data_IF_939504768517
#
_entry.id   IF_939504768517
#
_cell.length_a   1.000
_cell.length_b   1.000
_cell.length_c   1.000
_cell.angle_alpha   90.00
_cell.angle_beta   90.00
_cell.angle_gamma   90.00
#
_symmetry.space_group_name_H-M   'P 1'
#
loop_
_entity.id
_entity.type
_entity.pdbx_description
1 polymer ?
#
# COMPACT_ATOMS: atom_id res chain seq x y z
N UNK A 1 -32.97 10.69 -7.61
CA UNK A 1 -31.49 10.00 -7.04
C UNK A 1 -31.06 9.02 -8.16
N UNK A 2 -31.92 7.40 -8.28
CA UNK A 2 -31.21 7.00 -9.30
C UNK A 2 -30.46 7.63 -11.05
N UNK A 3 -31.00 8.36 -11.40
CA UNK A 3 -30.59 9.13 -12.60
C UNK A 3 -29.27 9.85 -12.32
N UNK A 4 -28.68 10.70 -11.02
CA UNK A 4 -27.83 10.75 -10.32
C UNK A 4 -26.70 10.10 -10.24
N UNK A 5 -26.73 8.35 -9.59
CA UNK A 5 -26.05 7.73 -9.50
C UNK A 5 -25.67 6.88 -10.72
N UNK A 6 -26.40 7.15 -11.96
CA UNK A 6 -26.17 6.59 -13.22
C UNK A 6 -25.25 7.82 -13.60
N UNK A 7 -25.48 8.88 -13.59
CA UNK A 7 -24.99 9.88 -14.00
C UNK A 7 -23.35 9.99 -13.28
N UNK A 8 -23.20 9.55 -11.75
CA UNK A 8 -21.89 9.84 -11.11
C UNK A 8 -21.08 8.68 -11.78
N UNK A 9 -21.38 7.60 -12.17
CA UNK A 9 -20.65 6.41 -12.82
C UNK A 9 -20.61 6.98 -14.14
N UNK A 10 -21.10 7.49 -14.83
CA UNK A 10 -20.39 7.78 -15.90
C UNK A 10 -19.48 8.74 -15.72
N UNK A 11 -19.74 9.92 -15.10
CA UNK A 11 -18.61 11.15 -15.25
C UNK A 11 -16.85 10.13 -14.14
N UNK A 12 -17.42 8.57 -13.56
CA UNK A 12 -16.12 8.26 -13.32
C UNK A 12 -16.05 7.35 -14.12
N UNK A 13 -15.94 6.79 -15.47
CA UNK A 13 -15.59 6.41 -16.19
C UNK A 13 -15.13 7.23 -17.10
N UNK A 14 -15.90 8.32 -17.65
CA UNK A 14 -14.92 9.44 -18.47
C UNK A 14 -13.56 10.09 -17.09
N UNK A 15 -13.73 9.92 -16.15
CA UNK A 15 -12.28 10.87 -15.73
C UNK A 15 -12.70 11.98 -15.36
N UNK A 16 -14.13 12.63 -15.39
CA UNK A 16 -14.84 13.78 -14.86
C UNK A 16 -15.43 14.17 -13.71
N UNK A 17 -13.52 14.24 -13.19
CA UNK A 17 -13.64 14.26 -11.53
C UNK A 17 -14.30 15.67 -11.22
N UNK A 18 -14.34 16.41 -11.26
CA UNK A 18 -15.17 17.80 -11.71
C UNK A 18 -16.33 17.84 -11.45
N UNK A 19 -17.10 16.99 -12.51
CA UNK A 19 -18.30 16.54 -12.59
C UNK A 19 -18.89 15.29 -11.47
N UNK A 20 -18.15 14.85 -11.51
CA UNK A 20 -18.38 13.60 -10.58
C UNK A 20 -18.49 14.06 -9.37
N UNK A 21 -17.92 15.31 -8.70
CA UNK A 21 -17.67 15.71 -7.43
C UNK A 21 -19.16 16.54 -7.55
N UNK A 22 -19.48 17.23 -8.27
CA UNK A 22 -20.93 17.79 -8.00
C UNK A 22 -21.99 17.45 -8.13
N UNK A 23 -21.86 15.83 -8.54
CA UNK A 23 -23.02 14.78 -8.96
C UNK A 23 -22.95 14.48 -7.46
N UNK A 24 -21.78 13.84 -6.52
CA UNK A 24 -21.60 13.17 -5.38
C UNK A 24 -22.15 14.27 -4.40
N UNK A 25 -21.98 15.57 -4.44
CA UNK A 25 -22.27 16.55 -3.31
C UNK A 25 -23.89 16.60 -3.55
N UNK A 26 -24.54 16.82 -4.61
CA UNK A 26 -25.72 16.46 -4.82
C UNK A 26 -26.92 15.20 -4.16
N UNK A 27 -26.10 14.19 -4.50
CA UNK A 27 -26.39 12.55 -3.76
C UNK A 27 -25.97 12.89 -2.44
N UNK A 28 -25.24 13.30 -1.72
CA UNK A 28 -25.19 13.49 -0.60
C UNK A 28 -26.45 14.28 0.42
N UNK A 29 -26.54 15.40 -0.52
CA UNK A 29 -27.97 16.60 0.00
C UNK A 29 -29.08 15.87 0.23
N UNK A 30 -29.49 14.97 -1.09
CA UNK A 30 -30.83 14.38 -1.55
C UNK A 30 -30.90 13.08 -0.71
N UNK A 31 -30.20 11.93 -0.61
CA UNK A 31 -29.67 10.68 0.20
C UNK A 31 -29.20 10.60 1.77
N UNK A 32 -28.92 11.83 2.11
CA UNK A 32 -28.02 11.64 3.02
C UNK A 32 -27.15 10.60 3.64
N UNK A 33 -26.69 9.50 2.85
CA UNK A 33 -25.82 9.29 2.66
C UNK A 33 -24.47 10.01 2.53
N UNK A 34 -23.53 10.01 2.81
CA UNK A 34 -22.32 10.64 2.86
C UNK A 34 -21.36 10.36 1.65
N UNK A 35 -20.84 10.75 0.70
CA UNK A 35 -19.78 10.62 0.04
C UNK A 35 -18.32 11.45 0.24
N UNK A 36 -18.31 11.88 1.42
CA UNK A 36 -16.94 12.46 1.55
C UNK A 36 -15.68 11.89 1.11
N UNK A 37 -15.40 10.15 1.36
CA UNK A 37 -14.78 9.37 0.93
C UNK A 37 -14.70 9.48 -0.72
N UNK A 38 -15.79 9.74 -1.27
CA UNK A 38 -15.59 9.25 -2.91
C UNK A 38 -15.47 10.78 -3.83
N UNK A 39 -15.73 11.79 -2.82
CA UNK A 39 -15.22 13.13 -3.39
C UNK A 39 -13.50 13.04 -3.17
N UNK A 40 -13.16 12.89 -1.94
CA UNK A 40 -11.86 13.12 -1.40
C UNK A 40 -10.92 12.01 -2.69
N UNK A 41 -11.42 11.21 -2.95
CA UNK A 41 -10.61 10.01 -3.19
C UNK A 41 -10.60 10.98 -5.05
N UNK A 42 -11.49 11.14 -6.18
CA UNK A 42 -11.59 11.90 -6.87
C UNK A 42 -10.82 13.30 -7.11
N UNK A 43 -10.34 13.93 -5.86
CA UNK A 43 -9.50 15.24 -5.69
C UNK A 43 -8.41 14.18 -5.78
N UNK A 44 -8.06 13.16 -5.30
CA UNK A 44 -6.83 12.59 -4.81
C UNK A 44 -6.41 12.27 -6.62
N UNK A 45 -7.30 11.88 -7.18
CA UNK A 45 -7.49 11.07 -9.05
C UNK A 45 -6.90 12.86 -9.55
N UNK A 46 -7.68 13.88 -9.41
CA UNK A 46 -7.18 14.91 -9.91
C UNK A 46 -5.76 15.64 -9.58
N UNK A 47 -5.41 15.35 -8.05
CA UNK A 47 -3.34 15.12 -7.62
C UNK A 47 -2.89 14.49 -8.09
N UNK A 48 -3.37 13.40 -8.28
CA UNK A 48 -2.41 12.31 -9.23
C UNK A 48 -1.83 12.92 -10.59
N UNK A 49 -2.69 13.41 -11.16
CA UNK A 49 -2.57 13.42 -12.69
C UNK A 49 -1.89 14.48 -13.13
N UNK A 50 -2.08 15.76 -11.92
CA UNK A 50 -1.25 17.30 -11.70
C UNK A 50 0.52 16.70 -11.37
N UNK A 51 0.46 15.68 -10.55
CA UNK A 51 2.33 15.27 -10.18
C UNK A 51 2.64 14.37 -11.57
N UNK A 52 1.92 13.84 -12.24
CA UNK A 52 2.43 12.69 -13.65
C UNK A 52 2.65 13.85 -14.48
N UNK A 53 1.73 15.03 -14.66
CA UNK A 53 2.36 16.29 -15.61
C UNK A 53 3.35 16.94 -14.56
N UNK A 54 3.64 17.18 -14.26
CA UNK A 54 5.13 17.07 -13.03
C UNK A 54 4.22 18.68 -12.57
N UNK A 55 3.66 18.63 -12.19
CA UNK A 55 2.66 19.98 -11.65
C UNK A 55 2.48 19.95 -10.62
N UNK A 56 3.22 20.49 -9.70
CA UNK A 56 3.02 19.95 -8.05
C UNK A 56 2.27 21.09 -7.70
N UNK A 57 2.42 22.64 -7.77
CA UNK A 57 1.48 23.78 -7.70
C UNK A 57 0.24 23.38 -7.75
N UNK A 58 -0.79 22.71 -9.05
CA UNK A 58 -1.54 22.18 -9.14
C UNK A 58 -2.25 20.87 -8.77
N UNK A 59 -1.29 20.37 -7.94
CA UNK A 59 -1.79 19.00 -7.52
C UNK A 59 -2.08 19.57 -5.61
N UNK A 60 -1.37 20.58 -4.66
CA UNK A 60 -1.55 20.71 -3.54
C UNK A 60 -3.08 20.98 -3.47
N UNK A 61 -3.38 22.03 -4.29
CA UNK A 61 -5.21 22.61 -3.62
C UNK A 61 -5.95 21.42 -3.70
N UNK A 62 -5.68 20.09 -4.85
CA UNK A 62 -6.97 18.96 -4.74
C UNK A 62 -5.91 17.97 -3.84
N UNK A 63 -5.17 17.93 -3.28
CA UNK A 63 -4.67 17.19 -1.90
C UNK A 63 -5.47 17.89 -0.48
N UNK A 64 -4.89 19.24 -0.49
CA UNK A 64 -5.83 19.82 0.58
C UNK A 64 -7.50 19.70 0.99
N UNK A 65 -8.20 19.45 -0.40
CA UNK A 65 -9.53 19.66 -0.64
C UNK A 65 -10.25 18.34 -0.43
N UNK A 66 -9.33 17.01 -0.67
CA UNK A 66 -9.37 15.83 -0.41
C UNK A 66 -8.77 15.85 1.06
N UNK A 67 -8.10 16.04 1.94
CA UNK A 67 -8.36 15.47 3.19
C UNK A 67 -9.03 16.76 4.19
N UNK A 68 -9.72 17.81 3.26
CA UNK A 68 -10.87 18.81 3.82
C UNK A 68 -11.95 18.20 3.77
N UNK A 69 -12.21 17.10 2.77
CA UNK A 69 -13.59 15.96 2.93
C UNK A 69 -13.26 15.02 3.74
N UNK A 70 -12.35 14.34 3.57
CA UNK A 70 -11.92 13.01 4.38
C UNK A 70 -10.77 13.56 4.96
N UNK A 71 -10.70 13.70 6.58
CA UNK A 71 -9.55 13.80 7.46
C UNK A 71 -8.35 12.93 7.04
N UNK A 72 -9.03 11.37 7.44
CA UNK A 72 -7.74 10.29 7.09
C UNK A 72 -7.60 9.66 5.91
N UNK A 73 -8.28 10.25 4.68
CA UNK A 73 -7.90 9.73 3.46
C UNK A 73 -6.25 9.38 3.18
N UNK A 74 -5.72 8.46 3.54
CA UNK A 74 -4.69 7.33 3.18
C UNK A 74 -3.61 7.90 1.88
N UNK A 75 -4.82 7.78 1.04
CA UNK A 75 -4.38 8.69 -0.65
C UNK A 75 -4.06 9.79 -0.39
N UNK A 76 -4.62 10.68 -0.04
CA UNK A 76 -4.15 11.93 -0.05
C UNK A 76 -2.34 11.79 1.11
N UNK A 77 -2.63 11.52 2.14
CA UNK A 77 -1.30 11.66 2.43
C UNK A 77 -0.15 11.17 2.25
N UNK A 78 -0.63 10.08 1.22
CA UNK A 78 0.74 9.53 -0.01
C UNK A 78 0.85 10.29 -0.88
N UNK A 79 0.07 10.74 -1.60
CA UNK A 79 0.33 11.45 -2.90
C UNK A 79 1.20 13.18 -1.89
N UNK A 80 0.71 13.58 -0.87
CA UNK A 80 1.12 14.68 -0.56
C UNK A 80 2.88 14.61 -0.17
N UNK A 81 3.16 13.38 0.51
CA UNK A 81 4.43 12.91 0.84
C UNK A 81 5.50 12.91 -0.85
N UNK A 82 4.35 11.97 -1.74
CA UNK A 82 5.46 12.22 -2.99
C UNK A 82 5.15 13.76 -3.51
N UNK A 83 4.51 14.40 -3.61
CA UNK A 83 4.45 15.79 -4.26
C UNK A 83 5.82 16.65 -3.04
N UNK A 84 5.72 16.41 -1.83
CA UNK A 84 6.78 16.89 -1.07
C UNK A 84 7.93 16.90 -1.19
N UNK A 85 8.53 15.49 -1.51
CA UNK A 85 9.74 14.68 -2.22
C UNK A 85 9.83 15.17 -3.33
N UNK A 86 9.15 15.39 -4.59
CA UNK A 86 9.49 16.23 -5.64
C UNK A 86 9.32 17.85 -5.94
N UNK A 87 8.99 18.41 -4.55
CA UNK A 87 9.40 19.82 -4.23
C UNK A 87 10.49 19.61 -3.80
N UNK A 88 11.37 18.66 -3.39
CA UNK A 88 12.75 18.76 -2.45
C UNK A 88 12.70 18.97 -0.87
N UNK A 89 11.69 19.02 -0.39
CA UNK A 89 11.08 18.51 1.10
C UNK A 89 11.08 17.19 1.51
N UNK A 90 12.13 16.49 1.53
CA UNK A 90 11.95 15.36 2.21
C UNK A 90 11.52 14.97 3.35
N UNK A 91 11.88 16.20 4.26
CA UNK A 91 11.44 16.38 5.84
C UNK A 91 9.73 16.22 5.72
N UNK A 92 9.03 16.89 5.31
CA UNK A 92 7.81 17.32 4.77
C UNK A 92 7.26 15.87 4.37
N UNK A 93 8.01 15.32 3.41
CA UNK A 93 7.43 14.19 2.45
C UNK A 93 7.48 12.86 3.65
N UNK A 94 8.33 12.40 4.67
CA UNK A 94 8.66 11.33 5.40
C UNK A 94 7.91 11.92 6.89
N UNK A 95 7.01 13.02 7.04
CA UNK A 95 5.79 13.33 7.99
C UNK A 95 4.74 13.21 7.34
N UNK A 96 4.71 13.21 6.06
CA UNK A 96 3.54 12.84 5.32
C UNK A 96 3.20 11.28 5.57
N UNK A 97 3.81 10.67 5.16
CA UNK A 97 4.09 9.04 4.81
C UNK A 97 3.86 8.85 6.09
N UNK A 98 4.19 8.59 7.42
CA UNK A 98 4.31 8.69 8.87
C UNK A 98 3.09 8.56 9.28
N UNK A 99 2.03 9.97 8.94
CA UNK A 99 0.88 9.85 9.02
C UNK A 99 0.35 8.70 9.08
N UNK A 100 0.39 8.06 8.03
CA UNK A 100 -0.73 6.78 7.51
C UNK A 100 -0.54 5.67 9.10
N UNK A 101 0.46 5.59 9.75
CA UNK A 101 0.12 4.96 10.53
C UNK A 101 -0.51 5.09 11.21
N UNK A 102 -0.89 6.38 11.74
CA UNK A 102 -2.50 6.32 12.48
C UNK A 102 -3.63 6.65 11.80
N UNK A 103 -3.89 6.80 10.50
CA UNK A 103 -5.04 6.39 9.70
C UNK A 103 -5.19 5.13 9.40
N UNK A 104 -4.41 4.50 9.02
CA UNK A 104 -4.82 2.95 8.52
C UNK A 104 -3.60 2.16 8.57
N UNK A 105 -2.74 1.87 9.34
CA UNK A 105 -1.46 0.79 9.34
C UNK A 105 -1.46 -0.08 8.14
N UNK A 106 -2.57 -0.50 7.99
CA UNK A 106 -2.95 -1.38 6.80
C UNK A 106 -1.89 -0.92 5.31
N UNK A 107 -1.90 0.22 5.43
CA UNK A 107 -1.36 0.28 4.55
C UNK A 107 0.11 1.44 4.27
N UNK A 108 0.78 0.77 5.60
CA UNK A 108 2.21 1.21 5.25
C UNK A 108 2.83 0.82 4.91
N UNK A 109 2.33 -0.79 4.08
CA UNK A 109 3.19 -1.43 2.87
C UNK A 109 3.17 -0.69 1.53
N UNK A 110 2.72 0.23 1.67
CA UNK A 110 2.26 1.37 0.27
C UNK A 110 3.17 2.04 0.27
N UNK A 111 3.50 2.62 1.40
CA UNK A 111 4.99 3.69 1.70
C UNK A 111 5.99 2.97 2.31
N UNK A 112 6.43 1.90 2.65
CA UNK A 112 7.83 1.54 2.98
C UNK A 112 8.96 1.69 2.13
N UNK A 113 8.93 1.64 1.18
CA UNK A 113 9.72 1.35 -0.22
C UNK A 113 10.33 3.15 -0.09
N UNK A 114 8.93 3.79 -0.19
CA UNK A 114 9.11 5.43 -0.35
C UNK A 114 10.14 6.02 1.14
N UNK A 115 9.47 5.62 2.21
CA UNK A 115 10.49 5.82 3.89
C UNK A 115 11.75 5.62 3.54
N UNK A 116 12.05 4.22 2.73
CA UNK A 116 13.75 3.64 3.29
C UNK A 116 14.19 4.28 1.62
N UNK A 117 13.76 4.90 1.02
CA UNK A 117 14.31 5.72 -0.16
C UNK A 117 14.62 7.16 0.54
N UNK A 118 13.49 7.74 1.15
CA UNK A 118 13.68 9.31 1.72
C UNK A 118 14.94 9.17 2.53
N UNK A 119 15.01 8.61 3.59
CA UNK A 119 16.13 8.30 4.54
C UNK A 119 17.25 7.52 4.10
N UNK A 120 17.50 7.20 3.05
CA UNK A 120 18.39 6.64 2.66
C UNK A 120 19.50 8.06 1.61
N UNK A 121 18.44 8.95 0.77
CA UNK A 121 18.71 9.85 0.27
C UNK A 121 19.13 11.33 1.19
N UNK A 122 18.80 10.77 2.53
CA UNK A 122 18.92 11.73 3.62
C UNK A 122 20.25 11.41 4.17
N UNK A 123 21.27 10.19 3.98
CA UNK A 123 22.14 9.66 4.57
C UNK A 123 21.80 9.28 5.71
N UNK A 124 20.89 8.62 6.11
CA UNK A 124 20.21 7.85 7.07
C UNK A 124 19.72 6.73 7.27
N UNK A 125 19.94 5.87 6.02
CA UNK A 125 18.91 4.09 5.78
C UNK A 125 18.76 3.78 7.51
N UNK A 126 19.91 3.51 8.05
CA UNK A 126 19.61 2.42 9.30
C UNK A 126 17.74 3.50 9.86
N UNK A 127 18.13 4.59 9.98
CA UNK A 127 17.03 4.70 10.77
C UNK A 127 15.34 4.73 9.83
N UNK A 128 15.52 4.64 8.86
CA UNK A 128 14.39 4.81 7.91
C UNK A 128 14.49 2.72 8.28
N UNK A 129 15.16 2.03 7.92
CA UNK A 129 15.47 0.60 8.16
C UNK A 129 14.83 0.10 10.07
N UNK A 130 15.16 0.66 10.80
CA UNK A 130 14.43 0.74 12.01
C UNK A 130 13.26 1.03 12.00
N UNK A 131 12.88 2.13 11.58
CA UNK A 131 11.16 2.40 11.69
C UNK A 131 10.29 1.42 10.64
N UNK A 132 11.03 0.88 9.88
CA UNK A 132 10.04 -0.24 9.32
C UNK A 132 9.98 -1.59 9.73
N UNK A 133 11.09 -1.80 10.89
CA UNK A 133 11.50 -2.96 11.47
C UNK A 133 10.30 -2.57 12.71
N UNK A 134 10.57 -1.57 13.46
CA UNK A 134 9.62 -1.54 14.46
C UNK A 134 7.79 -1.35 13.78
N UNK A 135 7.66 -0.86 12.53
CA UNK A 135 5.97 -1.49 12.11
C UNK A 135 5.93 -2.63 11.76
N UNK A 136 6.80 -3.28 11.52
CA UNK A 136 6.60 -4.62 11.22
C UNK A 136 7.02 -5.70 12.75
N UNK A 137 6.99 -4.63 13.68
CA UNK A 137 6.71 -5.35 14.77
C UNK A 137 5.19 -5.13 15.83
N UNK A 138 4.94 -4.25 15.28
CA UNK A 138 3.42 -3.74 15.64
C UNK A 138 2.27 -4.03 14.61
N UNK A 139 2.56 -4.38 13.38
CA UNK A 139 1.91 -4.36 12.36
C UNK A 139 1.70 -5.99 11.13
N UNK A 140 1.43 -7.12 11.51
CA UNK A 140 2.09 -7.88 10.83
C UNK A 140 1.73 -7.74 9.15
N UNK A 141 2.63 -7.76 8.60
CA UNK A 141 2.66 -7.05 7.01
C UNK A 141 4.07 -7.93 6.33
N UNK A 142 3.30 -9.22 5.10
CA UNK A 142 3.99 -10.06 4.31
C UNK A 142 4.75 -8.66 3.41
N UNK A 143 4.09 -7.75 2.40
CA UNK A 143 4.61 -7.00 2.15
C UNK A 143 5.90 -6.34 2.75
N UNK A 144 5.85 -5.35 4.39
CA UNK A 144 6.54 -5.36 4.95
C UNK A 144 7.54 -6.11 5.07
N UNK A 145 7.34 -7.40 5.54
CA UNK A 145 8.43 -8.26 6.26
C UNK A 145 9.08 -8.40 4.47
N UNK A 146 8.72 -8.80 3.85
CA UNK A 146 9.95 -8.38 2.51
C UNK A 146 10.49 -7.02 2.37
N UNK A 147 10.21 -5.85 2.35
CA UNK A 147 11.05 -5.03 2.16
C UNK A 147 11.97 -4.75 2.87
N UNK A 148 11.61 -5.36 4.48
CA UNK A 148 13.03 -5.29 5.68
C UNK A 148 13.63 -6.09 5.22
N UNK A 149 13.39 -7.14 4.77
CA UNK A 149 14.05 -8.56 4.35
C UNK A 149 14.89 -7.68 3.15
N UNK A 150 14.65 -7.39 2.31
CA UNK A 150 15.29 -7.10 0.93
C UNK A 150 16.18 -5.60 1.24
N UNK A 151 16.32 -4.85 2.45
CA UNK A 151 16.54 -3.82 2.87
C UNK A 151 17.84 -4.31 4.23
N UNK A 152 17.54 -5.07 4.51
CA UNK A 152 18.70 -5.87 5.39
C UNK A 152 19.51 -6.53 4.77
N UNK A 153 18.94 -7.33 3.72
CA UNK A 153 20.05 -8.10 2.92
C UNK A 153 21.26 -7.38 2.18
N UNK A 154 20.33 -5.92 1.45
CA UNK A 154 20.74 -4.44 0.98
C UNK A 154 22.66 -4.15 2.13
N UNK A 155 22.21 -4.63 3.09
CA UNK A 155 23.28 -3.82 4.50
C UNK A 155 24.30 -5.69 4.57
N UNK A 156 24.29 -6.22 3.96
CA UNK A 156 25.49 -7.73 3.63
C UNK A 156 25.15 -8.48 4.55
N UNK A 157 24.08 -8.04 5.34
CA UNK A 157 23.80 -9.07 7.10
C UNK A 157 22.94 -10.10 6.52
N UNK A 158 23.03 -11.17 5.66
CA UNK A 158 22.42 -12.49 5.26
C UNK A 158 21.54 -13.28 6.74
N UNK A 159 22.62 -13.15 7.46
CA UNK A 159 22.13 -13.99 8.98
C UNK A 159 20.79 -13.15 9.47
N UNK A 160 21.39 -11.87 9.74
CA UNK A 160 20.23 -11.19 10.01
C UNK A 160 18.89 -11.39 9.80
N UNK A 161 19.27 -11.14 7.75
CA UNK A 161 17.82 -11.15 6.89
C UNK A 161 17.27 -12.63 7.41
N UNK A 162 17.69 -13.74 7.51
CA UNK A 162 17.27 -14.58 7.54
C UNK A 162 16.73 -14.85 9.18
N UNK A 163 17.31 -14.52 10.40
CA UNK A 163 16.63 -13.90 11.81
C UNK A 163 15.46 -13.65 11.60
N UNK A 164 15.28 -12.46 10.79
CA UNK A 164 14.18 -11.69 10.77
C UNK A 164 13.26 -12.41 10.42
N UNK A 165 13.45 -13.33 9.13
CA UNK A 165 12.29 -13.81 8.60
C UNK A 165 11.58 -15.07 9.31
N UNK A 166 12.81 -15.43 9.91
CA UNK A 166 12.26 -17.00 10.88
C UNK A 166 11.49 -16.85 12.06
N UNK A 167 11.86 -15.59 12.44
CA UNK A 167 10.87 -15.15 13.58
C UNK A 167 9.75 -14.62 13.22
N UNK A 168 9.66 -14.22 12.42
CA UNK A 168 8.49 -12.97 11.90
C UNK A 168 7.34 -14.99 11.62
N UNK A 169 7.83 -15.60 10.89
CA UNK A 169 7.24 -16.78 9.96
C UNK A 169 6.70 -17.87 11.66
N UNK A 170 7.56 -17.56 12.39
CA UNK A 170 7.37 -18.31 13.91
C UNK A 170 6.01 -17.49 14.94
N UNK A 171 5.94 -15.79 14.80
CA UNK A 171 4.96 -15.20 14.98
C UNK A 171 3.97 -15.10 14.49
N UNK A 172 3.94 -15.16 13.04
CA UNK A 172 2.94 -14.99 12.02
C UNK A 172 2.65 -16.01 11.16
N UNK A 173 2.72 -17.66 11.45
CA UNK A 173 2.87 -18.46 10.04
C UNK A 173 1.69 -18.98 9.24
N UNK A 174 2.83 -18.16 8.20
CA UNK A 174 2.27 -18.00 6.39
C UNK A 174 2.60 -18.73 5.43
N UNK A 175 2.39 -19.60 4.86
CA UNK A 175 2.92 -20.03 3.50
C UNK A 175 3.71 -19.12 3.00
N UNK A 176 3.18 -17.72 2.03
CA UNK A 176 3.96 -16.60 1.63
C UNK A 176 5.25 -16.59 2.75
N UNK A 177 5.47 -16.35 4.24
CA UNK A 177 6.41 -16.51 4.70
C UNK A 177 7.32 -17.29 5.12
N UNK A 178 6.71 -18.33 4.96
CA UNK A 178 7.68 -20.05 4.78
C UNK A 178 8.22 -19.99 3.25
N UNK A 179 7.58 -19.31 2.37
CA UNK A 179 8.34 -19.46 0.85
C UNK A 179 9.43 -18.08 1.21
N UNK A 180 9.47 -17.18 1.91
CA UNK A 180 10.08 -16.40 2.27
C UNK A 180 11.34 -16.53 3.22
N UNK A 181 10.80 -17.90 3.94
CA UNK A 181 11.91 -18.52 5.05
C UNK A 181 13.08 -19.39 3.59
N UNK A 182 12.68 -19.97 3.07
CA UNK A 182 13.14 -20.68 2.11
C UNK A 182 13.92 -19.96 1.24
N UNK A 183 13.80 -18.92 0.57
CA UNK A 183 14.17 -18.18 -0.63
C UNK A 183 16.02 -17.76 0.92
N UNK A 184 15.08 -17.21 1.72
CA UNK A 184 16.53 -16.74 3.41
C UNK A 184 17.39 -18.22 2.83
N UNK A 185 17.02 -18.81 3.42
CA UNK A 185 18.12 -20.39 3.60
C UNK A 185 18.86 -20.48 2.11
N UNK A 186 18.40 -20.63 1.43
CA UNK A 186 19.05 -20.90 -0.27
C UNK A 186 19.84 -19.95 -0.10
N UNK A 187 20.17 -18.65 0.48
CA UNK A 187 21.30 -17.66 0.17
C UNK A 187 22.79 -18.58 0.68
N UNK A 188 22.47 -19.04 2.26
CA UNK A 188 23.70 -19.50 2.61
C UNK A 188 23.40 -21.31 2.91
N UNK A 189 22.81 -21.98 2.04
CA UNK A 189 22.66 -23.45 2.00
C UNK A 189 23.58 -24.00 1.66
N UNK A 190 24.28 -25.37 2.18
CA UNK A 190 25.53 -26.21 1.66
C UNK A 190 24.99 -26.63 -0.03
N UNK A 191 25.71 -27.14 -0.50
CA UNK A 191 25.83 -27.36 -1.83
C UNK A 191 24.53 -28.92 -1.98
N UNK A 192 24.71 -29.39 -1.24
CA UNK A 192 24.14 -30.65 -0.85
C UNK A 192 22.66 -30.47 -0.34
N UNK A 193 22.56 -29.71 -0.06
CA UNK A 193 21.11 -29.40 0.69
C UNK A 193 20.15 -28.12 -0.56
N UNK A 194 20.87 -27.57 -1.07
CA UNK A 194 20.37 -26.59 -2.14
C UNK A 194 18.83 -27.35 -2.95
N UNK A 195 19.48 -28.34 -3.49
CA UNK A 195 18.62 -29.24 -4.38
C UNK A 195 17.31 -29.25 -3.84
N UNK A 196 17.16 -30.12 -2.30
CA UNK A 196 15.99 -30.33 -1.70
C UNK A 196 15.19 -28.82 -1.45
N UNK A 197 15.72 -27.74 -0.85
CA UNK A 197 15.47 -26.80 -0.65
C UNK A 197 14.61 -25.96 -1.95
N UNK A 198 15.40 -25.81 -3.32
CA UNK A 198 14.91 -25.79 -4.43
C UNK A 198 13.52 -26.58 -4.88
N UNK A 199 13.41 -27.53 -4.45
CA UNK A 199 11.89 -28.22 -5.11
C UNK A 199 11.11 -28.01 -3.60
N UNK A 200 11.47 -28.02 -2.60
CA UNK A 200 10.59 -27.77 -1.42
C UNK A 200 9.39 -26.61 -2.05
N UNK A 201 10.54 -24.87 -2.35
CA UNK A 201 10.13 -24.08 -2.40
C UNK A 201 9.59 -23.73 -3.36
N UNK A 202 9.46 -24.75 -4.58
CA UNK A 202 8.85 -24.73 -6.21
C UNK A 202 8.02 -24.73 -6.15
N UNK A 203 7.49 -26.15 -5.06
CA UNK A 203 6.27 -26.68 -4.54
C UNK A 203 5.54 -25.64 -3.50
N UNK A 204 6.28 -25.06 -2.85
CA UNK A 204 5.20 -23.66 -1.78
C UNK A 204 4.53 -22.97 -3.01
N UNK A 205 5.44 -22.25 -3.85
CA UNK A 205 5.17 -20.76 -4.55
C UNK A 205 4.08 -21.66 -5.38
N UNK A 206 4.33 -22.78 -6.32
CA UNK A 206 3.04 -23.12 -6.46
C UNK A 206 1.81 -23.13 -6.35
N UNK A 207 1.61 -23.48 -4.99
CA UNK A 207 0.23 -23.51 -4.30
C UNK A 207 0.18 -22.42 -3.71
N UNK A 208 0.99 -21.40 -3.41
CA UNK A 208 0.52 -19.76 -2.91
C UNK A 208 0.52 -18.75 -3.60
N UNK A 209 0.82 -18.73 -5.26
CA UNK A 209 -0.20 -18.06 -6.22
C UNK A 209 -1.20 -17.46 -5.81
N UNK A 210 -2.87 -17.96 -5.56
CA UNK A 210 -3.36 -17.36 -5.13
C UNK A 210 -3.48 -16.62 -3.89
N UNK A 211 -2.96 -16.70 -2.80
CA UNK A 211 -2.63 -16.57 -1.67
C UNK A 211 -1.69 -15.04 -1.42
N UNK A 212 -1.02 -14.68 -2.84
CA UNK A 212 -0.33 -13.57 -3.10
C UNK A 212 -1.09 -12.67 -3.70
N UNK A 213 -2.01 -12.70 -3.39
CA UNK A 213 -3.29 -11.77 -4.41
C UNK A 213 -3.86 -11.31 -3.03
N UNK A 214 -4.33 -9.69 -3.89
CA UNK A 214 -5.20 -8.95 -3.26
C UNK A 214 -6.46 -8.64 -3.63
N UNK A 215 -7.61 -8.63 -2.56
CA UNK A 215 -8.88 -8.98 -3.03
C UNK A 215 -9.83 -7.89 -2.42
N UNK A 216 -10.78 -7.43 -3.61
CA UNK A 216 -11.46 -6.27 -3.36
C UNK A 216 -12.80 -7.14 -2.45
N UNK A 217 -12.80 -6.30 -1.19
CA UNK A 217 -13.98 -7.02 -0.05
C UNK A 217 -15.49 -6.52 -0.58
N UNK A 218 -15.36 -5.89 -1.51
CA UNK A 218 -16.69 -5.49 -1.96
C UNK A 218 -17.31 -6.82 -2.81
N UNK A 219 -16.85 -6.91 -3.84
CA UNK A 219 -16.99 -8.16 -5.04
C UNK A 219 -16.04 -9.22 -5.29
N UNK A 220 -15.11 -9.41 -4.16
CA UNK A 220 -14.49 -10.83 -4.44
C UNK A 220 -13.53 -10.87 -5.35
N UNK A 221 -13.07 -9.86 -6.31
CA UNK A 221 -12.13 -9.50 -7.67
C UNK A 221 -10.64 -9.43 -6.70
N UNK A 222 -9.86 -10.75 -7.32
CA UNK A 222 -8.59 -10.83 -7.44
C UNK A 222 -7.82 -10.36 -7.93
N UNK A 223 -6.89 -9.36 -7.51
CA UNK A 223 -5.43 -9.14 -8.28
C UNK A 223 -4.32 -9.04 -7.60
N UNK A 224 -3.07 -9.44 -8.61
CA UNK A 224 -1.69 -8.99 -8.00
C UNK A 224 -1.51 -7.71 -7.43
N UNK A 225 -2.07 -6.98 -8.06
CA UNK A 225 -1.46 -5.40 -8.27
C UNK A 225 -2.59 -4.66 -6.76
N UNK A 226 -2.39 -3.73 -5.98
CA UNK A 226 -3.40 -3.27 -5.32
C UNK A 226 -3.89 -1.93 -6.55
N UNK A 227 -5.42 -1.80 -6.01
CA UNK A 227 -6.37 -0.85 -6.59
C UNK A 227 -6.62 0.06 -5.39
N UNK A 228 -6.71 1.26 -5.75
CA UNK A 228 -7.60 2.57 -4.95
C UNK A 228 -9.57 1.81 -5.54
N UNK A 229 -9.41 2.06 -6.54
CA UNK A 229 -10.85 1.69 -7.64
C UNK A 229 -10.67 0.34 -7.94
N UNK A 230 -12.05 -0.39 -7.56
CA UNK A 230 -12.01 -1.55 -8.00
C UNK A 230 -12.05 -1.96 -9.50
N UNK A 231 -11.50 -2.22 -10.39
CA UNK A 231 -11.67 -2.32 -11.64
C UNK A 231 -12.90 -3.19 -12.20
N UNK A 232 -13.89 -4.00 -11.59
CA UNK A 232 -14.35 -4.93 -11.40
C UNK A 232 -15.72 -4.65 -11.22
N UNK A 233 -16.01 -3.37 -10.08
CA UNK A 233 -17.34 -3.24 -9.51
C UNK A 233 -17.29 -1.77 -9.29
N UNK A 234 -16.13 -0.98 -9.66
CA UNK A 234 -16.33 0.54 -9.64
C UNK A 234 -16.23 0.77 -7.77
N UNK A 235 -15.82 0.27 -6.89
CA UNK A 235 -15.73 0.59 -4.94
C UNK A 235 -14.33 1.20 -5.08
N UNK A 236 -14.81 2.37 -4.44
CA UNK A 236 -13.38 3.06 -3.75
C UNK A 236 -12.84 2.33 -2.52
N UNK A 237 -11.45 1.93 -2.45
CA UNK A 237 -10.78 1.64 -1.28
C UNK A 237 -11.23 0.57 -0.31
N UNK A 238 -11.76 -0.51 -1.62
CA UNK A 238 -12.27 -2.17 -0.72
C UNK A 238 -11.28 -2.86 -1.23
N UNK A 239 -10.08 -2.84 -1.85
CA UNK A 239 -8.87 -3.71 -1.28
C UNK A 239 -7.90 -2.97 -0.34
N UNK A 240 -8.03 -3.49 0.62
CA UNK A 240 -6.84 -3.35 1.71
C UNK A 240 -5.33 -3.98 0.96
N UNK A 241 -4.81 -3.28 0.98
CA UNK A 241 -3.22 -3.99 0.70
C UNK A 241 -2.54 -4.94 1.53
N UNK A 242 -3.29 -6.10 2.05
CA UNK A 242 -2.89 -7.18 2.55
C UNK A 242 -3.26 -8.60 1.94
N UNK A 243 -2.44 -9.16 1.42
CA UNK A 243 -2.68 -10.37 0.94
C UNK A 243 -3.53 -11.49 1.42
N UNK A 244 -4.51 -11.96 0.22
CA UNK A 244 -5.17 -13.12 0.82
C UNK A 244 -5.03 -13.93 2.16
N UNK A 245 -3.91 -14.51 1.74
CA UNK A 245 -3.40 -15.49 2.91
C UNK A 245 -3.50 -14.65 4.52
N UNK A 246 -3.01 -13.40 4.50
CA UNK A 246 -3.28 -12.42 5.86
C UNK A 246 -4.58 -12.52 6.54
N UNK A 247 -5.67 -12.21 5.28
CA UNK A 247 -7.24 -11.82 5.86
C UNK A 247 -8.01 -13.11 6.57
N UNK A 248 -6.81 -14.47 6.47
CA UNK A 248 -7.36 -15.19 7.27
C UNK A 248 -6.92 -15.42 8.71
N UNK A 249 -6.34 -14.49 9.20
CA UNK A 249 -4.96 -14.73 10.59
C UNK A 249 -5.85 -13.25 11.40
N UNK A 250 -6.32 -14.19 12.51
CA UNK A 250 -6.93 -13.10 13.62
C UNK A 250 -5.69 -12.29 14.26
N UNK A 251 -5.94 -10.98 14.37
CA UNK A 251 -4.90 -9.66 14.48
C UNK A 251 -4.76 -9.85 16.21
#
# INVERSE_FOLDING_TARGET
EAALRFLLEIYEQEKDWHKAIGIAEKLETLSGRSYQKEIANFCCEMAARALMQSKPAEARPHLDAALAHHRLCVRANMLLGDLERDVGDRRAAIAAWQRIESQNPAYLSLVGERLLTAYGDDGHPEEGLNLLRGYLEKYASLDLLDMVYQATLATGDAPAAYRLVRDEVRRTPTLLGLDKLLEAQLLEAPAEKRHDLQLIKQLIHQHTRSLAMYKCEHCGFRARQFYWHCPACGEWETYEPRRTEEKGIPA
#
